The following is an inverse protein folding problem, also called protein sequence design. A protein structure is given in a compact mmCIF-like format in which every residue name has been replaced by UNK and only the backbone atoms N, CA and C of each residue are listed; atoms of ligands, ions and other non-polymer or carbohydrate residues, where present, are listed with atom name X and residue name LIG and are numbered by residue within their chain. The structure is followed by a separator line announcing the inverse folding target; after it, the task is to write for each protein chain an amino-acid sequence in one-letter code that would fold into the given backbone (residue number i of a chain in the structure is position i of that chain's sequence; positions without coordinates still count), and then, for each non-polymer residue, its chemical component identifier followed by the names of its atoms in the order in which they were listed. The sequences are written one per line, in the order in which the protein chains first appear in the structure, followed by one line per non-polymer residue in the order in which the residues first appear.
data_IF_151922870620
#
_entry.id   IF_151922870620
#
_cell.length_a   1.000
_cell.length_b   1.000
_cell.length_c   1.000
_cell.angle_alpha   90.00
_cell.angle_beta   90.00
_cell.angle_gamma   90.00
#
_symmetry.space_group_name_H-M   'P 1'
#
loop_
_entity.id
_entity.type
_entity.pdbx_description
1 polymer ?
#
# COMPACT_ATOMS: atom_id res chain seq x y z
N UNK A 1 -22.29 1.81 15.47
CA UNK A 1 -22.58 1.76 13.96
C UNK A 1 -22.53 3.07 13.31
N UNK A 2 -21.35 3.30 12.77
CA UNK A 2 -21.13 4.22 11.63
C UNK A 2 -22.35 4.46 10.62
N UNK A 3 -23.16 4.96 10.44
CA UNK A 3 -23.82 5.26 9.22
C UNK A 3 -23.16 6.44 8.36
N UNK A 4 -22.62 5.96 7.40
CA UNK A 4 -22.37 6.64 6.15
C UNK A 4 -22.77 7.00 5.46
N UNK A 5 -23.03 7.97 5.26
CA UNK A 5 -23.89 8.65 4.16
C UNK A 5 -23.20 7.91 2.73
N UNK A 6 -23.79 7.11 1.94
CA UNK A 6 -23.27 6.74 0.64
C UNK A 6 -22.86 8.08 -0.32
N UNK A 7 -23.41 9.39 -0.42
CA UNK A 7 -23.02 10.39 -1.34
C UNK A 7 -21.63 11.58 -0.63
N UNK A 8 -21.36 11.34 0.45
CA UNK A 8 -19.90 12.18 1.10
C UNK A 8 -18.81 10.84 1.08
N UNK A 9 -19.21 9.83 1.02
CA UNK A 9 -17.97 9.13 1.01
C UNK A 9 -17.33 9.05 -0.31
N UNK A 10 -18.07 8.94 -1.61
CA UNK A 10 -17.76 8.76 -2.82
C UNK A 10 -16.81 9.97 -3.61
N UNK A 11 -17.13 11.30 -2.65
CA UNK A 11 -16.35 12.61 -2.97
C UNK A 11 -15.28 12.60 -2.80
N UNK A 12 -15.29 12.25 -1.06
CA UNK A 12 -13.87 12.22 -0.59
C UNK A 12 -12.98 11.36 -0.70
N UNK A 13 -13.51 10.02 -1.78
CA UNK A 13 -12.22 8.95 -2.51
C UNK A 13 -11.70 9.65 -3.55
N UNK A 14 -12.68 10.46 -4.44
CA UNK A 14 -12.18 11.33 -5.17
C UNK A 14 -10.98 12.09 -5.17
N UNK A 15 -11.02 12.98 -4.22
CA UNK A 15 -10.15 13.95 -3.68
C UNK A 15 -8.83 13.32 -3.71
N UNK A 16 -9.21 12.33 -2.62
CA UNK A 16 -8.05 11.50 -1.82
C UNK A 16 -7.25 10.79 -2.71
N UNK A 17 -7.90 10.27 -3.95
CA UNK A 17 -7.23 9.36 -4.96
C UNK A 17 -5.96 10.63 -5.61
N UNK A 18 -6.76 11.64 -6.38
CA UNK A 18 -6.41 12.80 -6.42
C UNK A 18 -5.04 13.51 -5.59
N UNK A 19 -5.44 13.45 -4.41
CA UNK A 19 -4.12 13.49 -3.83
C UNK A 19 -2.88 12.73 -3.53
N UNK A 20 -3.38 11.59 -3.23
CA UNK A 20 -2.30 10.19 -3.70
C UNK A 20 -1.98 10.19 -5.13
N UNK A 21 -2.27 10.58 -5.93
CA UNK A 21 -1.98 10.73 -7.60
C UNK A 21 -0.88 11.84 -7.47
N UNK A 22 -1.10 13.05 -6.65
CA UNK A 22 0.04 13.82 -6.06
C UNK A 22 0.85 13.98 -5.81
N UNK A 23 0.73 12.87 -4.55
CA UNK A 23 1.91 12.56 -3.52
C UNK A 23 3.05 11.35 -4.50
N UNK A 24 2.23 10.28 -4.56
CA UNK A 24 3.18 9.37 -5.11
C UNK A 24 4.23 9.65 -6.24
N UNK A 25 4.70 10.71 -7.04
CA UNK A 25 5.68 10.83 -8.23
C UNK A 25 6.59 11.66 -7.00
N UNK A 26 6.05 12.15 -5.77
CA UNK A 26 6.94 12.95 -4.73
C UNK A 26 7.94 12.59 -4.35
N UNK A 27 6.80 11.14 -3.82
CA UNK A 27 7.49 10.15 -3.06
C UNK A 27 8.54 9.25 -3.75
N UNK A 28 8.09 8.86 -4.76
CA UNK A 28 9.15 7.96 -5.76
C UNK A 28 10.17 8.47 -6.27
N UNK A 29 10.42 9.98 -6.59
CA UNK A 29 11.62 11.11 -6.32
C UNK A 29 12.45 10.83 -5.27
N UNK A 30 11.64 11.08 -3.96
CA UNK A 30 12.34 10.99 -2.65
C UNK A 30 13.52 10.12 -3.15
N UNK A 31 12.42 8.56 -2.69
CA UNK A 31 13.28 7.37 -2.70
C UNK A 31 14.16 7.12 -3.84
N UNK A 32 13.88 7.27 -4.97
CA UNK A 32 15.08 7.37 -5.68
C UNK A 32 16.44 8.25 -5.32
N UNK A 33 16.08 9.12 -5.35
CA UNK A 33 17.49 10.18 -4.47
C UNK A 33 18.09 9.33 -3.39
N UNK A 34 17.15 9.35 -2.83
CA UNK A 34 17.91 8.17 -1.45
C UNK A 34 18.89 7.42 -1.55
N UNK A 35 17.96 6.62 -2.43
CA UNK A 35 18.71 5.94 -2.99
C UNK A 35 20.53 5.57 -3.60
N UNK A 36 20.20 7.02 -4.66
CA UNK A 36 21.67 7.38 -4.92
C UNK A 36 22.92 8.03 -3.95
N UNK A 37 22.08 8.38 -2.63
CA UNK A 37 23.08 8.56 -1.65
C UNK A 37 23.42 7.85 -0.38
N UNK A 38 23.06 6.81 -0.89
CA UNK A 38 22.42 5.61 0.61
C UNK A 38 23.79 5.64 1.39
N UNK A 39 24.98 6.17 0.62
CA UNK A 39 26.29 5.80 1.60
C UNK A 39 26.37 6.65 2.82
N UNK A 40 25.60 8.02 2.12
CA UNK A 40 25.58 9.16 3.42
C UNK A 40 24.70 8.58 4.87
N UNK A 41 25.64 8.41 6.45
CA UNK A 41 25.26 8.27 7.30
C UNK A 41 23.99 9.14 7.85
N UNK A 42 24.59 10.43 7.60
CA UNK A 42 23.13 11.47 8.00
C UNK A 42 21.90 11.11 7.44
N UNK A 43 22.25 10.44 5.86
CA UNK A 43 20.55 10.35 5.60
C UNK A 43 20.22 9.22 5.85
N UNK A 44 20.81 7.95 6.12
CA UNK A 44 20.17 6.86 7.21
C UNK A 44 19.99 7.27 8.68
N UNK A 45 20.36 8.13 9.09
CA UNK A 45 19.90 8.97 10.46
C UNK A 45 18.32 9.24 10.34
N UNK A 46 18.66 10.50 9.38
CA UNK A 46 17.75 11.02 8.88
C UNK A 46 16.24 10.07 8.49
N UNK A 47 16.39 9.73 8.06
CA UNK A 47 15.24 8.43 7.76
C UNK A 47 14.94 7.38 8.77
N UNK A 48 15.75 7.09 9.52
CA UNK A 48 15.27 6.69 10.96
C UNK A 48 14.85 6.97 12.27
N UNK A 49 15.21 8.80 11.84
CA UNK A 49 14.17 9.41 12.39
C UNK A 49 12.64 10.13 12.38
N UNK A 50 12.07 9.79 11.20
CA UNK A 50 10.76 9.92 10.50
C UNK A 50 9.73 9.67 11.02
N UNK A 51 9.89 8.64 12.04
CA UNK A 51 8.78 7.66 12.36
C UNK A 51 7.32 7.26 11.95
N UNK A 52 7.75 6.36 10.86
CA UNK A 52 6.76 6.56 9.91
C UNK A 52 5.65 5.34 10.58
N UNK A 53 4.51 5.42 10.68
CA UNK A 53 4.10 4.21 11.20
C UNK A 53 2.21 3.81 10.13
N UNK A 54 2.62 2.55 9.97
CA UNK A 54 0.99 2.23 9.40
C UNK A 54 0.24 1.22 10.05
N UNK A 55 -1.19 1.74 10.11
CA UNK A 55 -1.75 0.42 10.75
C UNK A 55 -2.35 -0.64 9.60
N UNK A 56 -2.33 -1.67 10.06
CA UNK A 56 -3.09 -2.84 8.86
C UNK A 56 -4.83 -2.81 9.22
N UNK A 57 -5.16 -2.64 8.25
CA UNK A 57 -6.70 -2.49 7.79
C UNK A 57 -7.35 -4.15 8.03
N UNK A 58 -6.13 -5.00 7.99
CA UNK A 58 -7.15 -6.31 8.53
C UNK A 58 -6.62 -6.45 9.90
N UNK A 59 -5.98 -6.07 10.61
CA UNK A 59 -6.09 -6.46 12.17
C UNK A 59 -7.72 -5.69 13.05
N UNK A 60 -8.31 -6.99 12.92
CA UNK A 60 -9.19 -6.73 14.05
C UNK A 60 -8.37 -6.05 15.19
N UNK A 61 -8.55 -5.36 16.12
CA UNK A 61 -8.76 -4.87 17.55
C UNK A 61 -9.62 -5.91 18.11
N UNK A 62 -8.39 -6.61 18.34
CA UNK A 62 -8.74 -7.99 19.50
C UNK A 62 -8.94 -7.55 21.16
N UNK A 63 -9.73 -8.16 21.45
CA UNK A 63 -9.43 -7.37 23.34
C UNK A 63 -8.70 -8.51 23.69
N UNK A 64 -8.45 -10.02 23.65
CA UNK A 64 -7.24 -10.78 23.71
C UNK A 64 -6.03 -10.39 23.24
N UNK A 65 -5.13 -9.51 23.21
CA UNK A 65 -3.65 -9.22 22.67
C UNK A 65 -3.26 -10.53 22.10
N UNK A 66 -3.63 -11.58 21.09
CA UNK A 66 -3.52 -12.72 20.19
C UNK A 66 -3.43 -12.32 19.05
N UNK A 67 -3.70 -11.56 18.64
CA UNK A 67 -3.57 -10.98 17.15
C UNK A 67 -2.32 -9.87 17.15
N UNK A 68 -1.38 -9.72 16.52
CA UNK A 68 0.29 -8.50 16.51
C UNK A 68 -0.65 -7.27 16.34
N UNK A 69 0.92 -6.59 16.46
CA UNK A 69 0.63 -4.82 16.85
C UNK A 69 -0.11 -4.35 15.63
N UNK A 70 -1.28 -3.63 16.21
CA UNK A 70 -2.19 -2.54 14.76
C UNK A 70 -1.40 -1.25 14.42
N UNK A 71 -0.34 -1.71 14.70
CA UNK A 71 0.82 -0.27 14.39
C UNK A 71 1.75 -0.87 14.14
N UNK A 72 2.26 -1.09 12.88
CA UNK A 72 4.04 -1.32 12.43
C UNK A 72 4.41 0.05 12.36
N UNK A 73 5.39 0.25 12.71
CA UNK A 73 6.47 1.21 12.61
C UNK A 73 7.41 0.61 12.07
N UNK A 74 7.35 1.05 10.54
CA UNK A 74 8.76 0.67 9.61
C UNK A 74 9.20 2.04 9.42
N UNK A 75 10.22 2.83 9.61
CA UNK A 75 11.14 4.01 9.33
C UNK A 75 11.57 3.64 7.92
N UNK A 76 11.27 3.36 6.85
CA UNK A 76 11.71 3.34 6.06
C UNK A 76 10.73 3.41 4.81
N UNK A 77 11.54 4.57 3.93
CA UNK A 77 11.05 4.51 2.32
C UNK A 77 10.08 4.32 1.60
N UNK A 78 10.75 2.95 1.59
CA UNK A 78 10.54 1.88 0.56
C UNK A 78 9.16 1.54 1.04
N UNK A 79 9.23 1.32 2.48
CA UNK A 79 8.10 0.99 2.96
C UNK A 79 6.46 1.67 2.50
N UNK A 80 6.95 3.07 2.99
CA UNK A 80 6.14 4.09 3.53
C UNK A 80 5.51 3.85 1.64
N UNK A 81 6.37 4.21 0.63
CA UNK A 81 6.20 4.11 -0.91
C UNK A 81 5.10 2.62 -1.24
N UNK A 82 5.90 1.81 -0.82
CA UNK A 82 4.69 0.49 -0.38
C UNK A 82 3.56 0.60 -0.24
N UNK A 83 2.92 1.14 0.73
CA UNK A 83 1.85 0.83 1.30
C UNK A 83 0.87 2.33 1.10
N UNK A 84 1.65 3.21 0.27
CA UNK A 84 0.83 4.29 0.04
C UNK A 84 0.32 4.07 -1.60
N UNK A 85 1.10 2.89 -2.43
CA UNK A 85 0.87 2.21 -3.76
C UNK A 85 -0.22 1.47 -3.52
N UNK A 86 -0.10 0.75 -2.28
CA UNK A 86 -1.07 -0.28 -2.00
C UNK A 86 -2.74 0.46 -1.41
N UNK A 87 -2.54 1.25 -0.96
CA UNK A 87 -3.78 2.27 -0.29
C UNK A 87 -4.31 2.94 -1.66
N UNK A 88 -3.55 3.06 -2.79
CA UNK A 88 -3.96 3.54 -4.19
C UNK A 88 -4.54 2.93 -5.04
N UNK A 89 -4.38 1.48 -5.11
CA UNK A 89 -4.61 0.43 -5.69
C UNK A 89 -5.99 0.12 -5.27
N UNK A 90 -6.04 -0.07 -3.93
CA UNK A 90 -7.25 -0.30 -2.87
C UNK A 90 -8.43 0.55 -3.06
N UNK A 91 -8.00 1.95 -3.46
CA UNK A 91 -9.22 2.98 -3.77
C UNK A 91 -9.57 3.19 -5.40
N UNK A 92 -8.83 2.77 -6.39
CA UNK A 92 -9.05 2.80 -7.68
C UNK A 92 -10.01 1.38 -7.92
N UNK A 93 -9.70 0.34 -6.94
CA UNK A 93 -10.53 -0.60 -6.52
C UNK A 93 -11.71 -0.67 -6.31
N UNK A 94 -12.21 -0.11 -5.02
CA UNK A 94 -13.14 0.49 -4.67
C UNK A 94 -13.87 1.72 -5.04
N UNK A 95 -13.58 2.59 -5.88
CA UNK A 95 -13.90 3.57 -7.05
C UNK A 95 -14.69 2.68 -8.47
N UNK A 96 -13.54 1.65 -8.57
CA UNK A 96 -14.42 0.73 -9.54
C UNK A 96 -15.63 -0.32 -9.54
N UNK A 97 -15.93 -0.09 -8.40
CA UNK A 97 -16.90 -0.96 -7.78
C UNK A 97 -18.61 -0.24 -7.48
N UNK A 98 -17.76 1.35 -7.63
CA UNK A 98 -19.22 2.03 -6.77
C UNK A 98 -19.67 2.57 -8.56
N UNK A 99 -18.39 2.52 -9.69
CA UNK A 99 -19.22 2.72 -11.01
C UNK A 99 -19.86 1.49 -11.76
N UNK A 100 -19.47 0.18 -11.17
CA UNK A 100 -19.85 -1.02 -11.93
C UNK A 100 -21.10 -0.94 -12.54
N UNK A 101 -21.92 -0.61 -11.64
CA UNK A 101 -23.30 -0.29 -11.84
C UNK A 101 -23.61 0.59 -12.61
N UNK A 102 -22.77 1.68 -13.56
CA UNK A 102 -23.34 2.81 -14.22
C UNK A 102 -22.42 2.92 -15.21
N UNK A 103 -21.60 2.44 -15.29
CA UNK A 103 -20.83 2.19 -16.63
C UNK A 103 -19.20 1.13 -16.68
N UNK A 104 -19.58 0.14 -17.27
CA UNK A 104 -18.71 -1.09 -17.50
C UNK A 104 -17.87 -0.72 -17.44
N UNK A 105 -17.08 0.15 -18.72
CA UNK A 105 -15.77 0.36 -19.50
C UNK A 105 -15.10 1.34 -18.44
N UNK A 106 -15.82 2.43 -17.75
CA UNK A 106 -14.96 2.73 -16.96
C UNK A 106 -14.46 2.38 -15.61
N UNK A 107 -15.32 1.30 -14.97
CA UNK A 107 -15.20 0.40 -14.17
C UNK A 107 -14.08 -0.86 -14.43
N UNK A 108 -13.93 -1.20 -16.19
CA UNK A 108 -13.27 -1.82 -16.16
C UNK A 108 -11.53 -1.46 -16.30
N UNK A 109 -11.32 0.09 -16.75
CA UNK A 109 -10.25 1.24 -16.69
C UNK A 109 -10.10 1.08 -15.72
N UNK A 110 -10.34 1.24 -14.30
CA UNK A 110 -9.99 1.63 -12.90
C UNK A 110 -9.75 -0.06 -12.50
N UNK A 111 -10.21 -1.08 -12.87
CA UNK A 111 -10.07 -2.04 -12.45
C UNK A 111 -8.65 -2.70 -13.13
N UNK A 112 -8.15 -2.05 -14.46
CA UNK A 112 -7.03 -2.38 -14.94
C UNK A 112 -5.79 -1.86 -14.41
N UNK A 113 -6.37 -0.46 -14.36
CA UNK A 113 -5.46 0.68 -13.43
C UNK A 113 -4.60 0.25 -12.12
N UNK A 114 -5.63 -0.77 -11.01
CA UNK A 114 -5.31 -0.94 -10.06
C UNK A 114 -4.29 -2.51 -9.96
N UNK A 115 -4.86 -3.07 -11.30
CA UNK A 115 -4.16 -4.39 -11.12
C UNK A 115 -2.39 -3.94 -11.40
N UNK A 116 -2.33 -3.01 -12.78
CA UNK A 116 -1.17 -2.22 -12.61
C UNK A 116 -0.37 -2.16 -11.62
N UNK A 117 -0.78 -1.03 -10.70
CA UNK A 117 -0.76 -0.55 -9.36
C UNK A 117 0.03 -1.57 -8.61
N UNK A 118 -0.89 -2.96 -8.70
CA UNK A 118 -0.31 -4.32 -7.88
C UNK A 118 1.10 -5.04 -8.35
N UNK A 119 0.80 -4.84 -9.77
CA UNK A 119 2.08 -5.65 -10.16
C UNK A 119 3.16 -4.45 -10.35
N UNK A 120 3.15 -3.89 -10.65
CA UNK A 120 4.34 -2.79 -9.97
C UNK A 120 5.15 -2.89 -8.68
N UNK A 121 3.94 -2.79 -7.72
CA UNK A 121 4.20 -3.01 -6.17
C UNK A 121 4.79 -4.07 -5.62
N UNK A 122 4.61 -5.72 -6.28
CA UNK A 122 5.03 -6.46 -6.63
C UNK A 122 6.32 -6.96 -7.12
N UNK A 123 7.00 -6.59 -8.00
CA UNK A 123 7.87 -6.37 -8.85
C UNK A 123 9.04 -5.54 -9.03
N UNK A 124 8.53 -4.35 -8.46
CA UNK A 124 9.81 -3.03 -8.65
C UNK A 124 9.93 -2.54 -7.06
N UNK A 125 9.39 -2.57 -6.31
CA UNK A 125 9.14 -1.93 -4.92
C UNK A 125 9.12 -3.10 -3.86
N UNK A 126 8.59 -4.19 -4.03
CA UNK A 126 8.66 -5.01 -3.02
C UNK A 126 9.83 -6.00 -2.94
N UNK A 127 10.81 -6.25 -4.02
CA UNK A 127 11.83 -7.12 -4.01
C UNK A 127 12.91 -6.85 -2.93
N UNK A 128 13.60 -5.64 -2.67
CA UNK A 128 13.97 -5.51 -1.57
C UNK A 128 13.53 -5.96 0.01
N UNK A 129 12.65 -6.55 -0.45
CA UNK A 129 11.87 -6.59 1.46
C UNK A 129 12.15 -8.41 0.95
N UNK A 130 11.87 -8.83 0.07
CA UNK A 130 12.01 -10.30 -0.01
C UNK A 130 13.48 -11.49 0.68
N UNK A 131 13.79 -10.93 1.77
CA UNK A 131 15.34 -11.48 2.34
C UNK A 131 14.57 -11.73 3.75
N UNK A 132 12.75 -11.99 3.79
CA UNK A 132 12.77 -12.60 5.50
C UNK A 132 11.81 -13.28 5.69
N UNK A 133 10.73 -13.41 4.11
CA UNK A 133 9.54 -14.45 4.56
C UNK A 133 9.94 -15.62 4.23
N UNK A 134 10.09 -16.15 4.69
CA UNK A 134 10.30 -17.85 5.06
C UNK A 134 9.50 -19.04 3.85
N UNK A 135 9.62 -18.71 2.85
CA UNK A 135 8.88 -19.51 1.81
C UNK A 135 9.50 -21.06 2.60
N UNK A 136 8.94 -21.32 3.74
CA UNK A 136 8.93 -22.86 3.61
C UNK A 136 7.39 -23.73 3.84
N UNK A 137 7.52 -24.12 3.05
CA UNK A 137 6.76 -25.74 2.53
C UNK A 137 5.33 -25.61 2.69
N UNK A 138 4.93 -25.77 0.93
CA UNK A 138 3.31 -26.02 0.51
C UNK A 138 3.84 -26.22 -0.66
N UNK A 139 4.98 -27.48 -1.10
CA UNK A 139 4.87 -28.12 -2.13
C UNK A 139 5.55 -29.53 -2.05
N UNK A 140 5.28 -30.35 -1.62
CA UNK A 140 5.55 -31.68 -1.86
C UNK A 140 4.65 -32.98 -0.49
N UNK A 141 3.60 -33.12 -0.85
CA UNK A 141 2.67 -34.23 -0.42
C UNK A 141 1.60 -34.49 -1.25
N UNK A 142 2.60 -35.34 -2.33
CA UNK A 142 1.67 -36.25 -3.59
C UNK A 142 3.45 -36.72 -4.63
N UNK A 143 3.80 -37.57 -4.10
CA UNK A 143 4.36 -38.91 -5.03
C UNK A 143 4.94 -39.46 -4.46
N UNK A 144 4.69 -40.27 -3.43
CA UNK A 144 5.34 -41.97 -3.06
C UNK A 144 4.63 -42.40 -2.06
#
# INVERSE_FOLDING_TARGET
MIISYPGLSKLKTKEDIQKLENYLPLLENLVHNVDLVSSNRHMTCWISDLKIRWSSGLTSSSIFHLSGPKFYQINDLHFELGMSLFLYGAMLRERALEVLSTNLVQSAILFRKASGVYHYLSHEVLPPYRVHCPQKGLRKQLLL
#
